data_IF_406763780555
#
_entry.id   IF_406763780555
#
_cell.length_a   1.000
_cell.length_b   1.000
_cell.length_c   1.000
_cell.angle_alpha   90.00
_cell.angle_beta   90.00
_cell.angle_gamma   90.00
#
_symmetry.space_group_name_H-M   'P 1'
#
loop_
_entity.id
_entity.type
_entity.pdbx_description
1 polymer ?
#
# COMPACT_ATOMS: atom_id res chain seq x y z
N UNK A 1 -5.22 -0.93 5.96
CA UNK A 1 -5.93 -2.43 6.25
C UNK A 1 -4.73 -3.43 6.00
N UNK A 2 -4.58 -3.57 4.61
CA UNK A 2 -3.57 -4.82 4.38
C UNK A 2 -2.52 -4.82 5.55
N UNK A 3 -1.29 -3.54 5.24
CA UNK A 3 -0.10 -3.23 6.33
C UNK A 3 -0.47 -4.02 7.36
N UNK A 4 -1.41 -3.83 8.17
CA UNK A 4 -1.92 -3.74 9.37
C UNK A 4 -2.05 -5.47 9.55
N UNK A 5 -2.56 -6.07 8.57
CA UNK A 5 -3.25 -6.97 8.60
C UNK A 5 -1.71 -8.22 8.74
N UNK A 6 -1.14 -7.98 7.40
CA UNK A 6 0.51 -8.48 7.53
C UNK A 6 1.24 -8.37 8.40
N UNK A 7 1.21 -7.27 8.66
CA UNK A 7 2.14 -6.52 10.12
C UNK A 7 2.06 -7.47 11.44
N UNK A 8 0.68 -8.21 12.22
CA UNK A 8 0.53 -8.69 13.04
C UNK A 8 0.71 -9.89 12.74
N UNK A 9 0.64 -10.53 11.19
CA UNK A 9 0.92 -12.15 11.24
C UNK A 9 2.61 -12.12 10.79
N UNK A 10 3.32 -11.54 10.29
CA UNK A 10 4.80 -11.35 10.37
C UNK A 10 5.31 -11.27 11.78
N UNK A 11 4.48 -11.00 13.14
CA UNK A 11 4.59 -11.00 14.67
C UNK A 11 4.55 -12.10 14.74
N UNK A 12 3.61 -12.87 14.50
CA UNK A 12 3.12 -14.48 14.57
C UNK A 12 4.85 -15.34 14.02
N UNK A 13 4.90 -14.88 12.76
CA UNK A 13 5.46 -15.91 12.11
C UNK A 13 7.02 -15.88 13.11
N UNK A 14 7.18 -14.72 14.07
CA UNK A 14 8.76 -14.52 14.81
C UNK A 14 8.60 -15.16 15.73
N UNK A 15 7.43 -15.15 16.35
CA UNK A 15 7.26 -16.54 17.74
C UNK A 15 7.47 -15.42 19.00
N UNK A 16 6.81 -14.29 18.64
CA UNK A 16 6.57 -12.89 19.59
C UNK A 16 5.13 -13.27 20.31
N UNK A 17 5.64 -13.77 21.72
CA UNK A 17 4.74 -14.30 22.96
C UNK A 17 4.45 -12.86 23.48
N UNK A 18 4.12 -11.47 23.44
CA UNK A 18 3.95 -10.41 23.91
C UNK A 18 2.77 -9.63 23.09
N UNK A 19 1.81 -10.20 23.36
CA UNK A 19 0.42 -9.71 22.56
C UNK A 19 0.44 -8.31 23.01
N UNK A 20 0.49 -7.67 23.45
CA UNK A 20 0.63 -6.09 24.35
C UNK A 20 1.83 -5.43 23.41
N UNK A 21 2.75 -5.91 22.80
CA UNK A 21 3.78 -5.00 22.04
C UNK A 21 3.24 -5.08 20.38
N UNK A 22 2.71 -6.31 20.39
CA UNK A 22 2.08 -6.79 18.83
C UNK A 22 0.90 -5.84 18.99
N UNK A 23 -0.10 -5.75 19.63
CA UNK A 23 -1.01 -5.12 19.29
C UNK A 23 -0.78 -3.21 19.51
N UNK A 24 -0.07 -2.94 19.80
CA UNK A 24 0.42 -1.44 20.02
C UNK A 24 1.04 -0.94 19.10
N UNK A 25 2.26 -2.11 18.67
CA UNK A 25 2.82 -1.71 17.27
C UNK A 25 1.77 -1.63 16.13
N UNK A 26 1.29 -2.45 15.75
CA UNK A 26 -0.24 -2.73 15.22
C UNK A 26 -1.13 -1.44 14.99
N UNK A 27 -1.72 -0.89 16.12
CA UNK A 27 -2.32 0.04 16.13
C UNK A 27 -1.69 1.31 15.99
N UNK A 28 -0.21 1.36 16.12
CA UNK A 28 0.50 2.24 15.59
C UNK A 28 0.41 2.62 13.84
N UNK A 29 0.91 1.38 13.74
CA UNK A 29 1.08 1.28 11.87
C UNK A 29 -0.72 1.89 11.61
N UNK A 30 -1.66 1.22 12.43
CA UNK A 30 -3.17 1.78 11.81
C UNK A 30 -2.94 3.36 11.89
N UNK A 31 -2.57 3.61 13.02
CA UNK A 31 -2.71 5.41 12.83
C UNK A 31 -1.80 6.51 12.15
N UNK A 32 -0.31 5.48 11.38
CA UNK A 32 0.60 5.83 10.48
C UNK A 32 0.17 5.79 9.17
N UNK A 33 -0.48 5.22 9.09
CA UNK A 33 -1.57 4.79 7.72
C UNK A 33 -2.56 5.67 7.30
N UNK A 34 -3.45 5.58 8.64
CA UNK A 34 -4.32 7.18 8.44
C UNK A 34 -4.09 8.46 8.53
N UNK A 35 -2.62 8.47 8.75
CA UNK A 35 -1.92 9.99 8.71
C UNK A 35 -1.31 9.84 7.01
N UNK A 36 -0.91 8.87 6.72
CA UNK A 36 -0.45 8.68 4.89
C UNK A 36 -1.93 9.22 3.85
N UNK A 37 -2.78 8.12 4.73
CA UNK A 37 -3.92 8.70 3.53
C UNK A 37 -4.53 10.06 3.79
N UNK A 38 -4.71 10.57 4.79
CA UNK A 38 -5.40 11.78 5.11
C UNK A 38 -4.72 13.07 4.14
N UNK A 39 -3.38 13.00 5.10
CA UNK A 39 -2.12 13.25 3.79
C UNK A 39 -2.71 13.24 2.84
N UNK A 40 -2.33 12.28 1.93
CA UNK A 40 -2.69 12.02 0.63
C UNK A 40 -4.20 12.49 -0.14
N UNK A 41 -5.54 12.34 0.60
CA UNK A 41 -6.26 13.37 0.36
C UNK A 41 -6.56 14.96 0.36
N UNK A 42 -5.48 15.18 1.36
CA UNK A 42 -5.12 16.63 1.16
C UNK A 42 -4.10 17.05 -0.06
N UNK A 43 -3.60 16.29 -0.46
CA UNK A 43 -2.89 17.01 -1.94
C UNK A 43 -3.38 16.63 -3.05
N UNK A 44 -4.23 15.47 -2.87
CA UNK A 44 -5.04 14.93 -4.11
C UNK A 44 -6.30 15.54 -4.61
N UNK A 45 -7.05 16.83 -3.46
CA UNK A 45 -8.19 17.48 -2.96
C UNK A 45 -8.36 18.07 -4.86
N UNK A 46 -7.60 18.76 -5.07
CA UNK A 46 -7.72 19.27 -6.85
C UNK A 46 -8.11 17.97 -8.25
N UNK A 47 -7.48 16.63 -7.73
CA UNK A 47 -7.61 15.41 -8.52
C UNK A 47 -8.83 14.64 -8.17
N UNK A 48 -8.72 15.11 -6.80
CA UNK A 48 -10.43 14.47 -6.52
C UNK A 48 -11.54 14.91 -6.76
N UNK A 49 -11.33 16.40 -6.86
CA UNK A 49 -12.67 17.27 -7.39
C UNK A 49 -12.75 16.42 -9.22
N UNK A 50 -12.45 15.98 -9.67
CA UNK A 50 -12.52 15.78 -11.15
C UNK A 50 -12.70 14.04 -10.81
N UNK A 51 -11.56 13.15 -10.32
CA UNK A 51 -11.85 11.93 -10.04
C UNK A 51 -12.51 11.31 -9.07
N UNK A 52 -13.17 11.93 -7.76
CA UNK A 52 -13.67 11.41 -7.26
C UNK A 52 -14.57 12.50 -6.42
N UNK A 53 -15.53 13.16 -6.86
CA UNK A 53 -15.85 14.23 -6.24
C UNK A 53 -16.79 13.81 -5.06
N UNK A 54 -17.83 12.79 -4.40
CA UNK A 54 -17.86 12.31 -3.13
C UNK A 54 -17.26 11.70 -2.41
N UNK A 55 -15.46 12.33 -2.70
CA UNK A 55 -14.82 11.58 -1.65
C UNK A 55 -15.16 13.13 -0.30
N UNK A 56 -14.95 12.90 1.24
CA UNK A 56 -15.16 13.77 1.88
C UNK A 56 -15.03 15.24 2.37
N UNK A 57 -13.48 15.56 1.35
CA UNK A 57 -13.04 16.65 0.88
C UNK A 57 -13.60 17.26 -0.19
N UNK A 58 -13.02 16.47 -1.52
CA UNK A 58 -13.84 17.24 -2.28
C UNK A 58 -15.54 17.38 -2.16
N UNK A 59 -16.41 16.80 -1.60
CA UNK A 59 -17.46 17.00 -1.29
C UNK A 59 -17.78 17.91 -0.43
N UNK A 60 -16.94 18.31 0.25
CA UNK A 60 -17.13 19.81 1.54
C UNK A 60 -17.35 18.95 3.18
N UNK A 61 -17.78 17.52 2.92
CA UNK A 61 -18.45 16.95 3.93
C UNK A 61 -17.57 17.40 5.35
N UNK A 62 -15.96 17.39 4.90
CA UNK A 62 -15.05 18.11 6.05
C UNK A 62 -14.05 19.34 5.18
N UNK A 63 -13.39 19.99 6.01
CA UNK A 63 -12.87 21.49 5.98
C UNK A 63 -11.16 20.98 5.31
N UNK A 64 -10.86 21.44 4.48
CA UNK A 64 -9.24 21.30 4.62
C UNK A 64 -8.53 21.60 5.90
N UNK A 65 -8.06 22.15 6.95
CA UNK A 65 -8.20 22.18 7.91
C UNK A 65 -8.47 21.26 9.05
N UNK A 66 -9.71 20.70 8.79
CA UNK A 66 -10.18 19.43 9.43
C UNK A 66 -9.19 18.27 9.14
N UNK A 67 -9.03 18.17 7.95
CA UNK A 67 -8.24 17.04 7.02
C UNK A 67 -6.77 17.18 7.49
N UNK A 68 -6.09 18.17 7.71
CA UNK A 68 -4.78 18.65 8.43
C UNK A 68 -4.77 18.36 10.04
N UNK A 69 -5.70 18.61 10.49
CA UNK A 69 -5.93 18.33 11.88
C UNK A 69 -6.15 16.61 12.57
N UNK A 70 -6.95 15.94 11.41
CA UNK A 70 -7.02 14.73 11.31
C UNK A 70 -5.58 14.09 11.06
N UNK A 71 -4.90 14.66 10.06
CA UNK A 71 -3.89 13.89 9.55
C UNK A 71 -2.88 14.20 11.20
N UNK A 72 -2.68 14.92 11.82
CA UNK A 72 -1.99 15.35 12.74
C UNK A 72 -1.61 14.30 13.96
N UNK A 73 -3.20 13.98 14.44
CA UNK A 73 -3.79 13.91 15.26
C UNK A 73 -3.41 12.30 15.02
N UNK A 74 -3.57 11.86 13.94
CA UNK A 74 -3.22 10.14 13.55
C UNK A 74 -1.63 10.32 13.48
N UNK A 75 -0.79 11.07 12.90
CA UNK A 75 0.42 10.93 13.18
C UNK A 75 0.92 10.70 14.96
N UNK A 76 0.28 11.91 15.36
CA UNK A 76 0.16 11.96 16.98
C UNK A 76 0.29 10.91 17.47
N UNK A 77 -0.45 10.04 17.17
CA UNK A 77 -0.87 9.18 18.50
C UNK A 77 0.00 8.00 17.68
N UNK A 78 0.66 8.01 16.43
CA UNK A 78 1.19 6.75 15.70
C UNK A 78 2.60 7.18 16.85
N UNK A 79 3.36 8.04 17.02
CA UNK A 79 4.53 8.59 18.00
C UNK A 79 4.08 7.87 18.99
N UNK A 80 3.15 7.98 20.00
CA UNK A 80 2.96 7.96 21.33
C UNK A 80 2.59 6.30 21.10
N UNK A 81 2.44 5.56 20.30
CA UNK A 81 2.09 3.89 20.53
C UNK A 81 3.46 3.65 20.16
N UNK A 82 4.51 4.32 19.28
CA UNK A 82 5.63 3.75 18.38
C UNK A 82 6.50 4.25 19.63
N UNK A 83 6.39 5.12 20.75
CA UNK A 83 7.24 5.18 21.92
C UNK A 83 6.84 3.99 23.06
N UNK A 84 5.53 3.79 22.99
CA UNK A 84 4.71 2.13 23.97
C UNK A 84 5.58 1.16 23.67
N UNK A 85 5.50 1.03 22.32
CA UNK A 85 6.30 -0.71 21.41
C UNK A 85 8.19 -0.43 22.13
N UNK A 86 8.29 0.88 21.83
CA UNK A 86 9.57 1.18 21.94
C UNK A 86 10.67 1.86 21.47
N UNK A 87 11.28 2.55 21.85
CA UNK A 87 11.76 3.85 20.62
C UNK A 87 12.20 3.72 19.58
N UNK A 88 12.84 2.24 19.03
CA UNK A 88 13.42 2.21 17.68
C UNK A 88 11.96 1.99 16.26
N UNK A 89 10.90 1.54 17.11
CA UNK A 89 9.35 2.05 16.55
C UNK A 89 8.95 3.10 16.33
N UNK A 90 9.54 4.07 17.43
CA UNK A 90 9.40 5.38 17.81
C UNK A 90 9.64 6.20 16.42
N UNK A 91 11.58 5.85 16.23
CA UNK A 91 11.98 6.56 14.84
C UNK A 91 11.43 6.00 13.66
N UNK A 92 10.89 4.59 13.68
CA UNK A 92 10.86 4.03 12.49
C UNK A 92 9.47 4.85 11.67
N UNK A 93 8.51 5.30 12.66
CA UNK A 93 7.28 5.65 12.67
C UNK A 93 7.58 6.83 12.05
N UNK A 94 8.35 7.86 12.77
CA UNK A 94 8.31 9.25 12.21
C UNK A 94 9.19 9.10 10.82
N UNK A 95 10.41 8.25 10.61
CA UNK A 95 10.92 7.91 9.17
C UNK A 95 9.85 7.46 8.05
N UNK A 96 9.25 6.78 8.80
CA UNK A 96 7.85 6.54 7.59
C UNK A 96 6.51 7.35 7.38
N UNK A 97 6.77 8.00 8.50
CA UNK A 97 5.61 9.42 8.04
C UNK A 97 6.91 10.63 7.25
N UNK A 98 7.44 10.83 7.77
CA UNK A 98 8.23 11.61 6.54
C UNK A 98 8.73 11.47 5.14
N UNK A 99 8.73 9.84 4.81
CA UNK A 99 9.16 9.06 3.52
C UNK A 99 7.10 9.45 2.83
N UNK A 100 6.70 8.95 3.80
CA UNK A 100 5.02 8.94 3.48
C UNK A 100 5.12 10.39 2.99
N UNK A 101 4.77 11.69 4.03
CA UNK A 101 4.65 12.89 3.47
C UNK A 101 5.11 13.41 1.87
N UNK A 102 6.82 13.08 1.86
CA UNK A 102 7.46 13.39 0.79
C UNK A 102 7.11 12.34 -0.43
N UNK A 103 6.92 11.21 -0.62
CA UNK A 103 6.13 10.50 -1.45
C UNK A 103 4.79 11.39 -1.83
N UNK A 104 3.96 11.85 -1.28
CA UNK A 104 2.52 12.60 -1.37
C UNK A 104 2.74 13.81 -2.06
N UNK A 105 3.98 14.23 -1.60
CA UNK A 105 4.00 15.92 -2.03
C UNK A 105 4.69 15.88 -3.53
N UNK A 106 5.69 15.19 -3.27
CA UNK A 106 7.35 15.07 -4.50
C UNK A 106 6.87 13.93 -5.39
N UNK A 107 6.89 12.65 -4.92
CA UNK A 107 7.58 11.50 -5.50
C UNK A 107 6.13 10.69 -6.44
N UNK A 108 5.14 11.10 -5.91
CA UNK A 108 3.23 10.54 -6.76
C UNK A 108 3.60 10.59 -7.96
N UNK A 109 3.70 11.77 -8.52
CA UNK A 109 3.45 12.76 -9.35
C UNK A 109 4.68 11.65 -10.59
N UNK A 110 5.78 11.05 -10.35
CA UNK A 110 6.71 10.40 -11.14
C UNK A 110 6.21 9.41 -11.58
N UNK A 111 6.56 9.14 -12.98
CA UNK A 111 6.57 8.06 -13.64
C UNK A 111 6.74 7.13 -13.34
N UNK A 112 6.56 5.36 -12.74
CA UNK A 112 6.81 4.89 -11.91
C UNK A 112 7.65 4.59 -10.39
N UNK A 113 8.03 5.90 -10.76
CA UNK A 113 8.96 6.43 -8.87
C UNK A 113 7.93 6.47 -7.97
N UNK A 114 6.76 7.22 -8.10
CA UNK A 114 5.96 7.00 -7.27
C UNK A 114 5.22 5.82 -6.82
N UNK A 115 5.19 4.72 -8.08
CA UNK A 115 4.48 3.57 -7.93
C UNK A 115 5.35 2.81 -7.39
N UNK A 116 6.87 2.57 -7.48
CA UNK A 116 7.82 2.01 -6.54
C UNK A 116 7.69 2.30 -5.10
N UNK A 117 8.53 3.57 -5.20
CA UNK A 117 8.39 4.45 -3.80
C UNK A 117 6.62 3.90 -2.56
N UNK A 118 5.99 4.04 -2.85
CA UNK A 118 4.57 3.36 -2.20
C UNK A 118 4.61 2.30 -2.13
N UNK A 119 4.98 1.19 -2.99
CA UNK A 119 5.21 -0.37 -2.19
C UNK A 119 5.96 -0.70 -1.80
N UNK A 120 7.39 0.07 -1.95
CA UNK A 120 8.54 0.02 -0.76
C UNK A 120 8.15 0.41 0.84
N UNK A 121 7.08 1.63 0.43
CA UNK A 121 6.38 2.74 2.26
C UNK A 121 5.77 1.19 2.26
N UNK A 122 5.02 0.66 1.53
CA UNK A 122 3.97 -0.32 2.14
C UNK A 122 4.54 -1.85 3.05
N UNK A 123 5.81 -1.67 2.46
CA UNK A 123 6.57 -3.08 2.73
C UNK A 123 7.30 -2.72 4.08
N UNK A 124 7.45 -1.58 4.80
CA UNK A 124 8.17 -0.76 5.57
C UNK A 124 7.96 -2.05 6.93
N UNK A 125 6.94 -1.69 7.46
CA UNK A 125 5.78 -2.92 8.26
C UNK A 125 6.57 -4.59 8.44
N UNK A 126 6.76 -4.90 7.50
CA UNK A 126 7.09 -6.38 7.35
C UNK A 126 8.73 -6.77 7.91
N UNK A 127 9.23 -5.97 7.31
CA UNK A 127 10.79 -6.19 8.19
C UNK A 127 10.91 -5.74 9.51
N UNK A 128 10.12 -5.29 10.63
CA UNK A 128 10.12 -4.90 11.48
C UNK A 128 10.12 -6.06 12.96
N UNK A 129 9.96 -7.69 12.70
CA UNK A 129 10.18 -8.24 13.05
C UNK A 129 11.52 -8.78 12.74
N UNK A 130 12.10 -8.25 12.09
CA UNK A 130 13.45 -8.64 12.10
C UNK A 130 14.67 -9.07 13.09
N UNK A 131 14.33 -8.07 14.15
CA UNK A 131 15.08 -8.03 15.39
C UNK A 131 15.20 -9.21 15.98
N UNK A 132 14.03 -9.99 15.26
CA UNK A 132 14.66 -11.77 15.94
C UNK A 132 14.70 -12.51 14.65
N UNK A 133 15.93 -12.99 14.36
CA UNK A 133 16.15 -13.23 13.51
C UNK A 133 16.02 -14.65 13.13
N UNK A 134 14.54 -14.98 13.54
CA UNK A 134 14.02 -16.53 13.24
C UNK A 134 13.30 -17.05 12.06
N UNK A 135 12.54 -15.80 11.43
CA UNK A 135 12.27 -16.09 10.07
C UNK A 135 12.55 -15.36 8.80
N UNK A 136 14.19 -14.78 8.45
CA UNK A 136 14.17 -13.74 7.76
C UNK A 136 14.09 -14.24 6.11
N UNK A 137 14.23 -15.58 5.76
CA UNK A 137 13.58 -15.73 4.56
C UNK A 137 12.29 -15.49 4.19
N UNK A 138 11.15 -15.99 5.15
CA UNK A 138 10.04 -15.97 5.21
C UNK A 138 9.28 -14.45 4.86
N UNK A 139 9.70 -13.57 5.66
CA UNK A 139 9.34 -12.28 5.57
C UNK A 139 10.08 -11.34 4.47
N UNK A 140 10.99 -11.95 3.92
CA UNK A 140 11.47 -11.35 2.29
C UNK A 140 10.42 -12.26 1.19
N UNK A 141 10.30 -13.07 1.45
CA UNK A 141 8.83 -13.55 0.58
C UNK A 141 7.68 -13.12 0.51
N UNK A 142 7.37 -12.71 2.10
CA UNK A 142 6.00 -12.22 2.37
C UNK A 142 5.86 -10.41 1.91
N UNK A 143 7.09 -9.74 1.71
CA UNK A 143 7.54 -8.44 1.58
C UNK A 143 7.51 -8.29 0.12
N UNK A 144 8.15 -9.05 -0.27
CA UNK A 144 8.36 -9.12 -1.96
C UNK A 144 6.99 -9.18 -2.62
N UNK A 145 6.11 -10.40 -1.73
CA UNK A 145 4.71 -10.50 -2.92
C UNK A 145 4.17 -9.15 -2.63
N UNK A 146 3.80 -9.06 -1.33
CA UNK A 146 3.12 -7.51 -0.83
C UNK A 146 3.37 -6.43 -1.62
N UNK A 147 4.89 -6.55 -1.73
CA UNK A 147 5.76 -4.89 -2.99
C UNK A 147 4.84 -5.20 -4.26
N UNK A 148 5.38 -6.48 -4.66
CA UNK A 148 4.96 -6.20 -6.51
C UNK A 148 3.36 -5.96 -6.69
N UNK A 149 2.43 -6.68 -5.72
CA UNK A 149 1.06 -6.63 -5.92
C UNK A 149 0.64 -4.61 -5.17
N UNK A 150 1.65 -4.10 -4.42
CA UNK A 150 1.43 -2.94 -4.22
C UNK A 150 1.61 -2.50 -5.38
N UNK A 151 2.93 -2.92 -6.18
CA UNK A 151 3.19 -1.61 -7.65
C UNK A 151 1.79 -2.07 -8.26
N UNK A 152 1.84 -2.98 -8.58
CA UNK A 152 0.79 -3.10 -9.91
C UNK A 152 -0.57 -2.66 -9.37
N UNK A 153 -1.16 -2.41 -8.68
CA UNK A 153 -2.47 -2.02 -7.90
C UNK A 153 -2.03 -0.03 -7.92
N UNK A 154 -0.96 0.60 -7.90
CA UNK A 154 -0.67 1.37 -8.17
C UNK A 154 -0.65 1.77 -9.40
N UNK A 155 0.16 1.27 -10.43
CA UNK A 155 -0.46 1.08 -11.88
C UNK A 155 -1.54 1.39 -12.46
N UNK A 156 -2.62 0.45 -11.78
CA UNK A 156 -4.06 0.71 -12.25
C UNK A 156 -4.40 1.77 -11.68
N UNK A 157 -4.49 2.25 -10.27
CA UNK A 157 -4.23 3.22 -9.77
C UNK A 157 -4.43 4.68 -10.68
N UNK A 158 -2.73 4.96 -11.06
CA UNK A 158 -2.94 5.89 -12.29
C UNK A 158 -4.05 5.95 -13.58
N UNK A 159 -3.82 4.78 -14.00
CA UNK A 159 -4.92 4.26 -15.29
C UNK A 159 -6.38 4.56 -14.55
N UNK A 160 -6.96 4.55 -13.57
CA UNK A 160 -7.90 4.98 -12.93
C UNK A 160 -8.08 6.68 -13.19
N UNK A 161 -6.65 7.43 -12.46
CA UNK A 161 -6.77 8.92 -12.18
C UNK A 161 -5.98 9.73 -13.18
N UNK A 162 -6.29 9.21 -14.56
CA UNK A 162 -5.57 9.28 -15.58
C UNK A 162 -6.41 11.04 -16.00
N UNK A 163 -7.82 11.24 -15.85
CA UNK A 163 -8.29 12.42 -16.59
C UNK A 163 -7.90 13.30 -15.41
N UNK A 164 -8.60 13.73 -13.84
CA UNK A 164 -7.58 14.52 -12.80
C UNK A 164 -6.18 14.63 -13.46
N UNK A 165 -5.45 13.77 -13.16
CA UNK A 165 -3.91 13.28 -13.82
C UNK A 165 -3.52 14.75 -14.54
N UNK A 166 -4.33 14.52 -16.20
CA UNK A 166 -4.46 15.11 -17.35
C UNK A 166 -4.44 17.03 -16.98
N UNK A 167 -5.88 17.11 -16.52
CA UNK A 167 -6.25 18.43 -15.80
C UNK A 167 -5.11 19.20 -15.23
N UNK A 168 -4.42 18.43 -14.33
CA UNK A 168 -3.72 19.16 -13.28
C UNK A 168 -2.20 19.23 -14.29
N UNK A 169 -1.88 18.79 -15.78
CA UNK A 169 -0.66 18.61 -16.04
C UNK A 169 0.17 17.84 -15.44
N UNK A 170 -0.34 16.74 -14.67
CA UNK A 170 0.62 15.82 -14.32
C UNK A 170 1.71 14.92 -15.05
N UNK A 171 2.37 14.40 -15.15
CA UNK A 171 3.26 13.12 -16.19
C UNK A 171 3.24 11.68 -15.35
N UNK A 172 2.29 10.88 -15.57
CA UNK A 172 2.13 9.72 -14.71
C UNK A 172 2.37 8.71 -16.25
N UNK A 173 2.79 7.43 -15.46
CA UNK A 173 2.90 6.44 -16.79
C UNK A 173 1.97 6.19 -17.74
N UNK A 174 0.65 6.19 -17.51
CA UNK A 174 -0.48 5.93 -18.75
C UNK A 174 -0.56 7.42 -19.15
N UNK A 175 -0.27 8.65 -18.57
CA UNK A 175 -0.44 9.51 -19.28
C UNK A 175 0.66 9.73 -20.71
N UNK A 176 2.36 9.45 -20.21
CA UNK A 176 2.82 9.38 -21.06
C UNK A 176 3.02 8.26 -22.35
N UNK A 177 2.84 6.91 -21.88
CA UNK A 177 2.78 6.10 -22.46
C UNK A 177 1.53 5.22 -22.70
N UNK A 178 0.59 5.69 -22.46
CA UNK A 178 -0.92 5.00 -22.47
C UNK A 178 -1.04 3.97 -21.83
N UNK A 179 -2.16 3.55 -21.74
CA UNK A 179 -2.60 2.35 -21.21
C UNK A 179 -2.26 1.19 -21.42
N UNK A 180 -2.01 1.00 -22.79
CA UNK A 180 -1.41 -0.30 -22.88
C UNK A 180 -0.09 -1.04 -22.58
N UNK A 181 1.03 -0.18 -22.99
CA UNK A 181 2.38 -0.28 -21.82
C UNK A 181 1.90 -0.35 -20.41
N UNK A 182 1.21 0.46 -19.56
CA UNK A 182 1.07 0.46 -18.18
C UNK A 182 0.22 -0.96 -17.85
N UNK A 183 -1.03 -1.06 -18.63
CA UNK A 183 -1.06 -3.16 -18.31
C UNK A 183 -0.36 -4.19 -18.92
N UNK A 184 0.56 -4.08 -19.66
CA UNK A 184 1.64 -4.84 -20.20
C UNK A 184 2.58 -4.93 -18.44
N UNK A 185 3.25 -3.51 -18.01
CA UNK A 185 3.77 -3.78 -16.46
C UNK A 185 3.02 -4.17 -15.57
N UNK A 186 1.40 -3.78 -15.54
CA UNK A 186 1.10 -4.64 -14.31
C UNK A 186 1.32 -6.28 -14.53
N UNK A 187 0.52 -6.84 -15.95
CA UNK A 187 0.25 -7.73 -15.97
C UNK A 187 1.88 -8.77 -15.48
N UNK A 188 3.14 -8.02 -16.00
CA UNK A 188 4.50 -8.71 -15.66
C UNK A 188 4.78 -8.40 -14.03
N UNK A 189 4.15 -7.40 -13.48
CA UNK A 189 4.74 -7.29 -12.65
C UNK A 189 3.45 -8.36 -11.76
N UNK A 190 2.43 -8.86 -12.32
CA UNK A 190 1.36 -9.96 -11.83
C UNK A 190 2.08 -11.46 -11.41
N UNK A 191 2.63 -11.69 -13.20
CA UNK A 191 3.04 -12.62 -13.07
C UNK A 191 4.35 -13.42 -12.14
N UNK A 192 5.10 -12.37 -11.83
CA UNK A 192 6.63 -12.40 -10.94
C UNK A 192 6.32 -13.21 -9.98
N UNK A 193 5.30 -13.32 -8.78
CA UNK A 193 5.16 -13.94 -7.52
C UNK A 193 5.12 -15.60 -8.16
N UNK A 194 4.48 -15.82 -9.25
CA UNK A 194 3.93 -17.17 -9.80
C UNK A 194 5.45 -17.82 -10.48
N UNK A 195 6.05 -17.30 -11.06
CA UNK A 195 7.38 -17.68 -11.53
C UNK A 195 8.53 -17.65 -10.67
N UNK A 196 8.75 -17.30 -9.42
CA UNK A 196 9.57 -16.44 -8.33
C UNK A 196 9.23 -17.99 -7.56
N UNK A 197 7.83 -18.42 -6.72
CA UNK A 197 7.80 -18.87 -6.01
C UNK A 197 6.16 -20.28 -6.19
N UNK A 198 6.49 -21.39 -5.95
CA UNK A 198 5.23 -22.19 -6.24
C UNK A 198 4.13 -22.24 -5.46
N UNK A 199 4.13 -21.76 -4.16
CA UNK A 199 2.86 -21.90 -3.36
C UNK A 199 2.23 -20.63 -4.00
N UNK A 200 2.93 -19.19 -4.51
CA UNK A 200 1.82 -18.57 -5.20
C UNK A 200 1.24 -18.79 -6.17
N UNK A 201 1.67 -19.87 -7.46
CA UNK A 201 0.76 -20.18 -8.41
C UNK A 201 -0.68 -20.32 -8.97
N UNK A 202 -1.69 -20.88 -8.23
CA UNK A 202 -2.60 -20.82 -8.27
C UNK A 202 -3.44 -19.34 -7.84
N UNK A 203 -3.09 -18.62 -6.32
CA UNK A 203 -3.35 -17.72 -6.20
C UNK A 203 -3.43 -16.82 -7.50
N UNK A 204 -2.21 -16.60 -8.16
CA UNK A 204 -1.45 -15.90 -9.36
C UNK A 204 -2.11 -15.77 -10.45
N UNK A 205 -2.61 -17.26 -10.91
CA UNK A 205 -3.22 -17.40 -12.30
C UNK A 205 -4.45 -16.96 -11.81
N UNK A 206 -5.35 -17.10 -10.89
CA UNK A 206 -6.71 -16.76 -10.86
C UNK A 206 -6.35 -15.53 -10.71
N UNK A 207 -6.37 -14.96 -9.84
CA UNK A 207 -6.08 -13.67 -9.89
C UNK A 207 -5.99 -12.38 -11.15
N UNK A 208 -4.76 -13.10 -11.95
CA UNK A 208 -4.52 -12.79 -13.30
C UNK A 208 -5.70 -12.56 -14.41
N UNK A 209 -6.38 -13.78 -13.79
CA UNK A 209 -7.41 -14.15 -15.18
C UNK A 209 -8.91 -13.05 -14.69
N UNK A 210 -9.47 -12.85 -13.71
CA UNK A 210 -9.73 -12.43 -13.28
C UNK A 210 -9.91 -10.49 -13.40
N UNK A 211 -8.54 -10.19 -13.38
CA UNK A 211 -8.11 -9.42 -13.92
C UNK A 211 -7.82 -8.42 -15.86
N UNK A 212 -7.17 -10.17 -15.62
CA UNK A 212 -7.70 -9.85 -17.80
C UNK A 212 -9.25 -9.65 -17.75
N UNK A 213 -10.20 -10.09 -17.52
CA UNK A 213 -11.54 -9.77 -17.68
C UNK A 213 -11.99 -8.36 -17.15
N UNK A 214 -11.65 -7.75 -15.89
CA UNK A 214 -11.90 -6.12 -15.64
C UNK A 214 -11.11 -5.44 -16.39
N UNK A 215 -9.73 -5.21 -17.01
CA UNK A 215 -8.91 -4.76 -17.95
C UNK A 215 -9.69 -4.84 -19.06
N UNK A 216 -10.14 -5.71 -19.87
CA UNK A 216 -10.68 -5.46 -20.87
C UNK A 216 -12.31 -4.85 -20.78
N UNK A 217 -12.81 -4.67 -19.58
CA UNK A 217 -14.31 -3.90 -19.34
C UNK A 217 -13.66 -2.55 -18.97
N UNK A 218 -12.71 -2.30 -18.69
CA UNK A 218 -11.82 -0.94 -18.41
C UNK A 218 -12.95 -0.61 -16.71
N UNK A 219 -13.05 -1.91 -16.11
CA UNK A 219 -13.29 -1.64 -14.52
C UNK A 219 -12.63 -1.35 -13.85
N UNK A 220 -11.68 -0.58 -13.85
CA UNK A 220 -10.26 -0.01 -12.80
C UNK A 220 -10.76 -0.39 -11.27
N UNK A 221 -11.45 0.60 -10.73
CA UNK A 221 -12.02 0.30 -9.80
C UNK A 221 -12.25 -1.25 -8.85
N UNK A 222 -13.06 -2.35 -9.62
CA UNK A 222 -13.03 -3.34 -9.60
C UNK A 222 -11.74 -4.21 -9.78
N UNK A 223 -10.71 -3.94 -10.34
CA UNK A 223 -9.63 -4.60 -10.17
C UNK A 223 -8.57 -4.37 -9.13
N UNK A 224 -8.83 -2.71 -8.56
CA UNK A 224 -8.09 -2.55 -7.57
C UNK A 224 -8.62 -3.19 -6.50
N UNK A 225 -9.86 -3.46 -6.34
CA UNK A 225 -9.97 -4.57 -5.13
C UNK A 225 -10.03 -5.47 -5.11
N UNK A 226 -10.01 -6.54 -6.60
CA UNK A 226 -9.25 -7.71 -6.47
C UNK A 226 -7.82 -7.43 -6.18
N UNK A 227 -6.96 -6.84 -6.51
CA UNK A 227 -5.93 -6.91 -5.96
C UNK A 227 -5.58 -6.71 -5.06
N UNK A 228 -6.50 -6.34 -3.87
CA UNK A 228 -6.82 -6.29 -2.57
C UNK A 228 -7.03 -7.21 -1.40
N UNK A 229 -8.21 -8.10 -2.60
CA UNK A 229 -8.56 -9.82 -2.24
C UNK A 229 -6.78 -10.72 -2.76
N UNK A 230 -6.34 -10.40 -4.12
CA UNK A 230 -5.15 -10.96 -4.19
C UNK A 230 -3.93 -10.86 -2.70
N UNK A 231 -3.62 -9.86 -2.54
CA UNK A 231 -3.15 -9.71 -1.17
C UNK A 231 -3.61 -10.28 0.13
N UNK A 232 -4.82 -10.44 0.02
CA UNK A 232 -5.18 -11.35 1.55
C UNK A 232 -5.00 -12.53 1.45
N UNK A 233 -5.34 -13.27 -0.17
CA UNK A 233 -5.54 -14.73 -0.03
C UNK A 233 -4.20 -15.46 -0.28
N UNK A 234 -3.04 -14.22 -1.10
CA UNK A 234 -1.34 -14.54 -1.01
C UNK A 234 -0.87 -14.34 0.73
N UNK A 235 -1.55 -13.49 1.54
CA UNK A 235 -1.03 -14.13 3.09
C UNK A 235 -1.70 -15.88 3.75
N UNK A 236 -3.09 -16.01 3.26
CA UNK A 236 -3.23 -16.97 3.76
C UNK A 236 -2.54 -18.33 2.84
N UNK A 237 -2.54 -18.24 1.74
CA UNK A 237 -1.45 -19.18 0.66
C UNK A 237 -0.01 -19.45 1.44
N UNK A 238 0.33 -18.53 1.52
CA UNK A 238 2.10 -18.35 2.62
C UNK A 238 1.60 -19.78 3.85
N UNK A 239 0.78 -18.64 5.25
CA UNK A 239 0.62 -19.74 5.79
C UNK A 239 0.58 -20.81 5.87
N UNK A 240 -0.51 -21.50 4.90
CA UNK A 240 -0.62 -22.88 4.59
C UNK A 240 0.52 -24.03 4.06
N UNK A 241 1.53 -22.93 3.46
CA UNK A 241 3.18 -23.67 2.98
C UNK A 241 3.44 -23.38 3.98
N UNK A 242 4.27 -22.29 5.04
CA UNK A 242 4.98 -22.28 6.09
C UNK A 242 4.55 -23.76 6.87
N UNK A 243 3.50 -24.11 7.41
CA UNK A 243 3.24 -25.59 8.49
C UNK A 243 3.52 -26.78 7.62
#
# INVERSE_FOLDING_TARGET
MFAAGVCVYSFCIVGYSVYYEIAIFSLGVFFLVAFANAHNDIVDFEIDKINRPKRPLPSGKISIEQAYTIAFICFFWAMILGVMAGWKFAVLFAVVGVLSFVYNKYLKKLPLVGNFAVALLTCTPIFIPIIKITAFSQLIILAFFAFILTFAREIIKDIEDMAGDKALGLKTFPLLFGIKPSLAIFFLALAMPAVLFTEYRVVVAAFTAFSAIFAVFKKWRWLQIMLKLAMLAGLVCFESSSL
#
